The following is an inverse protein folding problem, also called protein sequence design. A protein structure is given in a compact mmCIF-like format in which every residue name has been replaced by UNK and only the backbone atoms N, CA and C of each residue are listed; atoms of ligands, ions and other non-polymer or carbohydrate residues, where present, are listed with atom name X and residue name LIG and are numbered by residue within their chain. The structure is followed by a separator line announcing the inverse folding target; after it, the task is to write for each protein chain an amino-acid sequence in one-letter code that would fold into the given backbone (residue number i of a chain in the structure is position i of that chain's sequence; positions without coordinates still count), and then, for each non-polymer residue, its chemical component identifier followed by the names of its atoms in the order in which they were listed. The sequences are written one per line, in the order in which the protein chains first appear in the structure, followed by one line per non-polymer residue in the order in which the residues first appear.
data_IF_690654045116
#
_entry.id   IF_690654045116
#
_cell.length_a   1.000
_cell.length_b   1.000
_cell.length_c   1.000
_cell.angle_alpha   90.00
_cell.angle_beta   90.00
_cell.angle_gamma   90.00
#
_symmetry.space_group_name_H-M   'P 1'
#
loop_
_entity.id
_entity.type
_entity.pdbx_description
1 polymer ?
#
# COMPACT_ATOMS: atom_id res chain seq x y z
N UNK A 1 -2.61 -7.39 -5.83
CA UNK A 1 -3.63 -7.14 -6.59
C UNK A 1 -3.87 -5.99 -7.15
N UNK A 2 -4.73 -5.70 -7.81
CA UNK A 2 -5.28 -4.26 -9.05
C UNK A 2 -6.39 -4.17 -8.57
N UNK A 3 -7.01 -3.77 -7.28
CA UNK A 3 -8.48 -3.10 -7.26
C UNK A 3 -9.31 -2.99 -8.49
N UNK A 4 -8.39 -2.01 -9.11
CA UNK A 4 -9.06 -1.77 -10.65
C UNK A 4 -9.23 -2.73 -11.91
N UNK A 5 -9.04 -4.13 -11.75
CA UNK A 5 -9.87 -5.23 -12.67
C UNK A 5 -11.14 -5.57 -12.20
N UNK A 6 -11.33 -5.34 -10.72
CA UNK A 6 -12.93 -5.49 -10.28
C UNK A 6 -14.11 -4.80 -10.85
N UNK A 7 -14.89 -5.29 -11.48
CA UNK A 7 -15.79 -4.46 -12.02
C UNK A 7 -16.58 -3.61 -11.51
N UNK A 8 -16.37 -3.98 -9.73
CA UNK A 8 -17.65 -3.03 -9.35
C UNK A 8 -15.72 -1.83 -8.54
N UNK A 9 -15.15 -1.80 -9.12
CA UNK A 9 -14.26 -0.83 -9.21
C UNK A 9 -14.82 0.43 -8.79
N UNK A 10 -15.16 0.88 -9.81
CA UNK A 10 -15.97 2.22 -10.37
C UNK A 10 -16.71 2.70 -9.12
N UNK A 11 -17.82 1.57 -8.47
CA UNK A 11 -19.03 1.91 -8.18
C UNK A 11 -18.44 2.08 -6.96
N UNK A 12 -17.83 1.78 -6.23
CA UNK A 12 -17.02 1.71 -5.01
C UNK A 12 -16.32 3.39 -5.19
N UNK A 13 -15.78 3.67 -6.35
CA UNK A 13 -15.00 5.11 -5.96
C UNK A 13 -16.07 5.81 -6.06
N UNK A 14 -17.32 5.90 -7.19
CA UNK A 14 -18.20 6.92 -7.00
C UNK A 14 -18.60 6.97 -5.92
N UNK A 15 -19.57 5.65 -5.44
CA UNK A 15 -20.39 5.74 -4.07
C UNK A 15 -19.62 6.50 -2.76
N UNK A 16 -18.16 6.08 -2.70
CA UNK A 16 -17.45 6.73 -1.76
C UNK A 16 -17.57 8.12 -1.74
N UNK A 17 -17.05 8.45 -2.88
CA UNK A 17 -16.44 10.41 -3.18
C UNK A 17 -18.30 10.51 -3.09
N UNK A 18 -19.59 10.06 -3.38
CA UNK A 18 -20.66 10.74 -3.37
C UNK A 18 -21.08 10.98 -1.69
N UNK A 19 -20.66 9.96 -1.15
CA UNK A 19 -20.66 9.72 0.15
C UNK A 19 -19.99 10.72 0.99
N UNK A 20 -19.06 11.93 0.18
CA UNK A 20 -18.00 12.50 1.19
C UNK A 20 -16.76 12.14 1.67
N UNK A 21 -16.81 10.62 1.04
CA UNK A 21 -15.62 9.84 1.73
C UNK A 21 -14.30 10.30 1.15
N UNK A 22 -12.95 10.53 1.96
CA UNK A 22 -11.23 10.45 1.31
C UNK A 22 -11.19 8.63 0.20
N UNK A 23 -11.12 8.99 -0.91
CA UNK A 23 -10.84 7.67 -1.39
C UNK A 23 -9.00 7.54 -1.81
N UNK A 24 -8.89 6.84 -1.71
CA UNK A 24 -7.52 6.60 -1.98
C UNK A 24 -7.23 5.18 -2.28
N UNK A 25 -6.42 5.12 -4.10
CA UNK A 25 -5.99 3.94 -4.89
C UNK A 25 -4.80 3.83 -3.84
N UNK A 26 -4.54 2.34 -3.88
CA UNK A 26 -3.33 1.69 -3.49
C UNK A 26 -2.63 0.99 -4.94
N UNK A 27 -2.27 1.82 -5.80
CA UNK A 27 -1.98 1.53 -6.92
C UNK A 27 -0.51 1.15 -7.42
N UNK A 28 -0.68 -0.15 -7.87
CA UNK A 28 0.61 -0.89 -8.51
C UNK A 28 1.32 -0.29 -9.80
N UNK A 29 0.66 0.87 -10.50
CA UNK A 29 1.27 1.27 -11.49
C UNK A 29 1.23 0.85 -12.40
N UNK A 30 1.73 -0.79 -13.10
CA UNK A 30 1.69 -1.42 -14.14
C UNK A 30 -0.13 -1.32 -14.52
N UNK A 31 -0.98 -1.30 -13.62
CA UNK A 31 -2.35 -1.77 -14.46
C UNK A 31 -2.69 -0.71 -15.12
N UNK A 32 -1.97 0.69 -15.51
CA UNK A 32 -2.42 1.94 -16.49
C UNK A 32 -1.64 0.97 -17.36
N UNK A 33 -0.71 0.38 -17.61
CA UNK A 33 -0.35 -0.07 -18.87
C UNK A 33 -0.88 -1.22 -19.73
N UNK A 34 -1.92 -2.12 -18.65
CA UNK A 34 -2.42 -2.92 -19.66
C UNK A 34 -3.88 -2.44 -19.94
N UNK A 35 -4.45 -3.47 -21.16
CA UNK A 35 -5.11 -3.40 -22.05
C UNK A 35 -6.36 -3.21 -21.54
N UNK A 36 -7.21 -2.15 -21.73
CA UNK A 36 -8.43 -2.25 -21.14
C UNK A 36 -8.61 -0.83 -20.34
N UNK A 37 -7.14 -0.48 -19.69
CA UNK A 37 -7.33 0.29 -18.27
C UNK A 37 -6.58 2.22 -18.74
N UNK A 38 -5.66 2.31 -20.20
CA UNK A 38 -5.88 2.98 -20.33
C UNK A 38 -6.15 4.60 -19.79
N UNK A 39 -7.61 4.46 -19.73
CA UNK A 39 -8.39 5.52 -19.27
C UNK A 39 -8.85 5.45 -17.43
N UNK A 40 -7.64 4.85 -16.66
CA UNK A 40 -7.62 5.08 -15.37
C UNK A 40 -6.94 7.04 -14.97
N UNK A 41 -5.56 6.68 -15.38
CA UNK A 41 -5.32 8.36 -15.13
C UNK A 41 -6.09 9.52 -14.84
N UNK A 42 -7.14 9.73 -16.00
CA UNK A 42 -8.20 10.53 -16.16
C UNK A 42 -9.39 10.27 -15.01
N UNK A 43 -9.98 9.32 -14.95
CA UNK A 43 -11.11 8.52 -14.33
C UNK A 43 -10.65 8.50 -12.57
N UNK A 44 -9.29 8.37 -12.77
CA UNK A 44 -8.92 8.74 -10.97
C UNK A 44 -8.78 10.22 -10.60
N UNK A 45 -8.28 10.97 -11.51
CA UNK A 45 -8.19 12.74 -11.77
C UNK A 45 -9.23 13.33 -11.38
N UNK A 46 -10.49 12.80 -12.02
CA UNK A 46 -12.14 13.10 -12.18
C UNK A 46 -12.38 12.72 -10.72
N UNK A 47 -12.20 11.98 -10.38
CA UNK A 47 -12.83 11.43 -9.04
C UNK A 47 -12.09 11.79 -8.08
N UNK A 48 -10.97 12.80 -8.53
CA UNK A 48 -10.13 13.49 -7.13
C UNK A 48 -9.74 12.26 -5.99
N UNK A 49 -9.42 11.03 -6.33
CA UNK A 49 -8.69 9.95 -6.42
C UNK A 49 -7.27 10.06 -5.29
N UNK A 50 -7.05 10.09 -4.64
CA UNK A 50 -5.51 9.88 -4.20
C UNK A 50 -4.92 8.92 -4.50
N UNK A 51 -3.41 8.59 -5.03
CA UNK A 51 -2.76 7.62 -5.26
C UNK A 51 -1.57 7.48 -4.39
N UNK A 52 -1.38 6.29 -3.80
CA UNK A 52 -0.30 5.33 -3.69
C UNK A 52 0.42 4.52 -3.81
N UNK A 53 0.93 4.58 -4.67
CA UNK A 53 1.95 4.05 -5.59
C UNK A 53 2.73 3.12 -5.00
N UNK A 54 3.04 2.18 -5.54
CA UNK A 54 4.62 1.39 -5.14
C UNK A 54 5.21 1.12 -6.03
N UNK A 55 6.59 1.67 -5.94
CA UNK A 55 7.80 1.96 -6.16
C UNK A 55 9.04 1.44 -5.44
N UNK A 56 9.12 0.47 -5.54
CA UNK A 56 10.18 -0.45 -4.36
C UNK A 56 11.86 0.32 -4.98
N UNK A 57 11.89 0.93 -5.33
CA UNK A 57 13.18 1.41 -5.91
C UNK A 57 13.38 2.59 -6.96
N UNK A 58 13.97 3.47 -7.31
CA UNK A 58 13.76 4.72 -8.30
C UNK A 58 15.21 3.71 -9.66
N UNK A 59 15.60 2.85 -9.75
CA UNK A 59 16.58 2.06 -10.21
C UNK A 59 15.74 0.67 -10.76
N UNK A 60 16.08 0.36 -12.29
CA UNK A 60 15.66 -0.82 -12.91
C UNK A 60 16.06 -2.01 -12.14
N UNK A 61 17.36 -2.12 -11.61
CA UNK A 61 17.84 -3.29 -11.45
C UNK A 61 16.82 -3.89 -10.50
N UNK A 62 16.69 -2.76 -9.38
CA UNK A 62 16.59 -3.19 -8.07
C UNK A 62 14.98 -3.49 -8.16
N UNK A 63 14.34 -2.78 -9.07
CA UNK A 63 12.71 -2.83 -8.86
C UNK A 63 12.23 -4.16 -9.98
N UNK A 64 12.88 -4.29 -11.21
CA UNK A 64 12.76 -5.68 -11.64
C UNK A 64 13.51 -6.85 -10.83
N UNK A 65 14.24 -6.90 -10.12
CA UNK A 65 14.91 -7.36 -9.24
C UNK A 65 13.86 -8.35 -8.16
N UNK A 66 12.79 -7.47 -7.48
CA UNK A 66 11.82 -7.33 -6.51
C UNK A 66 10.41 -7.82 -7.19
N UNK A 67 9.99 -7.26 -8.53
CA UNK A 67 8.71 -7.29 -9.27
C UNK A 67 9.10 -7.74 -10.23
N UNK A 68 10.05 -8.35 -11.40
CA UNK A 68 9.81 -9.15 -12.48
C UNK A 68 10.28 -7.75 -13.42
N UNK A 69 10.88 -8.49 -14.77
CA UNK A 69 11.35 -7.71 -15.65
C UNK A 69 10.50 -6.85 -15.88
N UNK A 70 11.19 -5.53 -16.87
CA UNK A 70 10.23 -4.76 -17.29
C UNK A 70 8.69 -3.90 -16.43
N UNK A 71 8.67 -4.07 -15.34
CA UNK A 71 8.07 -3.32 -14.28
C UNK A 71 8.69 -2.08 -14.06
N UNK A 72 9.81 -1.61 -13.97
CA UNK A 72 10.09 -0.18 -13.94
C UNK A 72 9.71 0.53 -14.36
N UNK A 73 9.89 0.20 -15.98
CA UNK A 73 9.34 0.77 -17.98
C UNK A 73 8.02 1.48 -17.70
N UNK A 74 7.22 0.03 -17.09
CA UNK A 74 5.50 0.22 -16.85
C UNK A 74 5.57 1.01 -15.87
N UNK A 75 6.19 1.31 -14.72
CA UNK A 75 6.09 2.06 -13.58
C UNK A 75 5.94 3.39 -13.91
N UNK A 76 7.22 3.58 -14.95
CA UNK A 76 7.53 5.31 -15.10
C UNK A 76 6.77 6.06 -16.26
N UNK A 77 6.23 4.93 -17.24
CA UNK A 77 5.40 5.18 -18.36
C UNK A 77 4.16 5.27 -17.19
N UNK A 78 3.59 5.05 -16.62
CA UNK A 78 2.63 5.46 -15.78
C UNK A 78 2.22 6.07 -15.07
N UNK A 79 3.71 6.67 -14.36
CA UNK A 79 4.26 7.67 -13.36
C UNK A 79 3.85 8.86 -14.42
N UNK A 80 4.18 9.28 -15.62
CA UNK A 80 3.99 9.88 -16.62
C UNK A 80 2.71 10.23 -16.42
N UNK A 81 1.92 9.53 -16.90
CA UNK A 81 0.70 9.32 -17.52
C UNK A 81 -0.31 9.99 -16.09
N UNK A 82 -0.25 9.64 -14.87
CA UNK A 82 -0.62 10.51 -13.96
C UNK A 82 -0.11 11.78 -13.24
N UNK A 83 1.68 12.04 -13.49
CA UNK A 83 1.81 13.25 -13.40
C UNK A 83 1.01 14.62 -15.00
N UNK A 84 0.88 13.79 -16.34
CA UNK A 84 0.42 14.79 -17.00
C UNK A 84 -1.19 15.07 -16.93
N UNK A 85 -2.21 14.29 -15.74
CA UNK A 85 -3.23 14.94 -15.57
C UNK A 85 -3.51 15.45 -14.33
N UNK A 86 -2.42 15.58 -13.34
CA UNK A 86 -2.00 16.77 -12.21
C UNK A 86 -1.34 16.07 -11.10
N UNK A 87 -1.10 14.64 -11.13
CA UNK A 87 -1.04 13.84 -9.76
C UNK A 87 0.09 14.24 -9.63
N UNK A 88 1.08 14.58 -8.16
CA UNK A 88 2.02 15.28 -7.69
C UNK A 88 2.23 16.44 -7.61
N UNK A 89 1.12 17.76 -7.99
CA UNK A 89 1.09 18.74 -7.74
C UNK A 89 -0.31 19.21 -7.44
N UNK A 90 -1.49 19.20 -8.44
CA UNK A 90 -2.66 19.45 -7.88
C UNK A 90 -3.28 18.63 -7.41
N UNK A 91 -3.49 16.81 -7.47
CA UNK A 91 -3.72 15.86 -7.13
C UNK A 91 -2.42 14.84 -6.30
N UNK A 92 -3.43 14.16 -5.27
CA UNK A 92 -2.08 13.97 -4.18
C UNK A 92 -1.85 12.41 -4.71
N UNK A 93 -0.31 12.48 -5.09
CA UNK A 93 0.65 11.29 -5.55
C UNK A 93 1.61 10.45 -4.35
N UNK A 94 1.20 9.70 -3.82
CA UNK A 94 2.35 9.22 -3.02
C UNK A 94 3.18 8.12 -3.89
N UNK A 95 4.23 7.83 -2.94
CA UNK A 95 5.16 6.68 -3.64
C UNK A 95 5.49 5.44 -2.14
N UNK A 96 5.52 4.28 -2.50
CA UNK A 96 5.98 3.59 -1.20
C UNK A 96 6.98 2.50 -1.87
N UNK A 97 8.07 3.05 -0.82
CA UNK A 97 9.17 2.17 -0.43
C UNK A 97 9.39 1.27 0.34
N UNK A 98 9.44 -0.14 0.24
CA UNK A 98 9.93 -1.48 0.93
C UNK A 98 11.43 -1.95 0.57
N UNK A 99 12.40 -1.94 1.49
CA UNK A 99 13.35 -2.47 1.42
C UNK A 99 13.84 -4.01 0.87
N UNK A 100 14.62 -4.40 0.15
CA UNK A 100 15.00 -5.58 -0.42
C UNK A 100 15.83 -6.71 0.71
N UNK A 101 15.48 -7.64 0.93
CA UNK A 101 14.97 -8.31 1.62
C UNK A 101 15.12 -8.15 3.38
N UNK A 102 15.88 -8.45 4.65
CA UNK A 102 15.43 -8.48 5.68
C UNK A 102 15.90 -7.53 6.43
N UNK A 103 15.80 -6.08 5.55
CA UNK A 103 16.68 -5.54 6.56
C UNK A 103 15.12 -3.99 6.90
N UNK A 104 16.05 -3.01 7.37
CA UNK A 104 14.83 -2.01 7.46
C UNK A 104 15.71 -0.83 6.64
N UNK A 105 14.39 0.01 6.60
CA UNK A 105 14.31 0.75 5.72
C UNK A 105 15.33 2.70 6.06
N UNK A 106 16.19 3.04 5.20
CA UNK A 106 16.98 4.00 5.90
C UNK A 106 16.30 5.06 5.85
N UNK A 107 17.12 6.28 6.74
CA UNK A 107 16.13 7.29 6.99
C UNK A 107 15.01 7.96 6.04
N UNK A 108 13.69 8.09 6.51
CA UNK A 108 12.68 8.37 5.14
C UNK A 108 13.14 9.52 4.64
N UNK A 109 13.83 10.78 5.45
CA UNK A 109 13.70 12.13 4.87
C UNK A 109 14.53 11.74 3.55
N UNK A 110 15.80 11.43 3.75
CA UNK A 110 16.92 10.98 3.23
C UNK A 110 16.45 10.39 1.59
N UNK A 111 15.48 9.47 2.23
CA UNK A 111 15.10 8.31 1.05
C UNK A 111 14.14 9.26 -0.05
N UNK A 112 13.46 10.25 0.55
CA UNK A 112 12.51 10.63 0.18
C UNK A 112 12.87 11.60 -1.19
N UNK A 113 14.25 12.73 -0.45
CA UNK A 113 14.95 13.44 -1.07
C UNK A 113 15.51 12.86 -2.28
N UNK A 114 16.34 11.49 -2.39
CA UNK A 114 16.82 10.80 -3.50
C UNK A 114 15.83 10.39 -4.44
N UNK A 115 14.57 10.02 -4.22
CA UNK A 115 13.50 9.94 -5.08
C UNK A 115 13.00 10.83 -5.59
N UNK A 116 12.99 12.30 -5.15
CA UNK A 116 12.98 13.43 -6.01
C UNK A 116 13.26 13.85 -6.96
N UNK A 117 14.79 13.35 -6.11
CA UNK A 117 15.85 14.26 -7.40
C UNK A 117 16.06 13.11 -8.57
N UNK A 118 16.24 11.63 -8.03
CA UNK A 118 16.85 10.99 -9.28
C UNK A 118 15.24 10.93 -10.42
N UNK A 119 13.89 10.72 -9.81
CA UNK A 119 12.96 10.60 -10.28
C UNK A 119 12.75 12.08 -11.22
N UNK A 120 13.17 13.30 -10.32
CA UNK A 120 12.51 14.56 -11.19
C UNK A 120 13.73 14.82 -12.74
N UNK A 121 15.11 14.27 -12.03
CA UNK A 121 16.20 14.59 -13.11
C UNK A 121 16.17 13.40 -14.45
N UNK A 122 15.80 12.01 -14.19
CA UNK A 122 15.49 11.48 -15.06
C UNK A 122 15.14 10.83 -16.36
N UNK A 123 13.36 11.36 -15.51
CA UNK A 123 12.08 11.01 -15.97
C UNK A 123 11.09 12.39 -16.08
N UNK A 124 11.48 13.49 -15.18
CA UNK A 124 10.58 14.54 -15.16
C UNK A 124 9.04 14.26 -14.12
N UNK A 125 9.55 13.08 -13.46
CA UNK A 125 8.48 12.61 -12.49
C UNK A 125 8.38 13.68 -11.15
N UNK A 126 7.36 14.39 -10.56
CA UNK A 126 6.86 14.56 -9.66
C UNK A 126 5.85 13.76 -8.93
N UNK A 127 6.60 13.72 -7.38
CA UNK A 127 5.22 13.42 -6.05
C UNK A 127 5.27 13.66 -5.39
N UNK A 128 4.32 13.42 -4.44
CA UNK A 128 3.72 14.80 -3.02
C UNK A 128 4.99 14.10 -1.65
N UNK A 129 5.09 12.89 -1.47
CA UNK A 129 5.46 12.44 -0.69
C UNK A 129 6.47 10.41 -0.79
N UNK A 130 7.19 10.10 -0.11
CA UNK A 130 7.74 8.92 -0.01
C UNK A 130 7.39 8.01 1.58
N UNK A 131 6.56 7.34 1.25
CA UNK A 131 6.22 5.80 2.64
C UNK A 131 7.00 4.90 2.27
N UNK A 132 7.66 5.35 3.62
CA UNK A 132 8.54 4.01 3.63
C UNK A 132 7.99 2.80 4.71
N UNK A 133 7.68 1.20 3.91
CA UNK A 133 7.28 0.52 5.09
C UNK A 133 8.30 -0.80 5.08
N UNK A 134 8.42 -1.09 6.44
CA UNK A 134 9.23 -2.57 6.61
C UNK A 134 8.46 -3.66 6.50
N UNK A 135 9.15 -4.51 5.57
CA UNK A 135 8.86 -6.05 5.40
C UNK A 135 8.03 -6.90 7.16
N UNK A 136 6.82 -7.47 6.37
CA UNK A 136 6.57 -7.87 7.84
C UNK A 136 6.88 -9.34 7.24
N UNK A 137 7.19 -10.10 8.95
CA UNK A 137 7.58 -12.20 8.12
C UNK A 137 6.62 -12.78 8.23
N UNK A 138 5.78 -12.68 7.01
CA UNK A 138 4.61 -13.16 6.76
C UNK A 138 4.71 -13.46 4.84
N UNK A 139 4.00 -15.00 5.05
CA UNK A 139 3.68 -15.85 3.59
C UNK A 139 5.09 -15.78 2.74
N UNK A 140 5.33 -15.67 1.73
CA UNK A 140 6.31 -15.14 1.10
C UNK A 140 7.73 -15.14 1.52
N UNK A 141 7.41 -13.82 2.61
CA UNK A 141 8.99 -12.95 3.13
C UNK A 141 9.10 -14.17 3.94
N UNK A 142 8.41 -14.82 4.97
CA UNK A 142 8.33 -15.88 5.83
C UNK A 142 9.17 -17.06 6.01
N UNK A 143 8.78 -17.60 4.53
CA UNK A 143 9.46 -18.51 3.84
C UNK A 143 11.12 -18.25 3.51
N UNK A 144 10.98 -17.09 2.54
CA UNK A 144 12.36 -16.52 2.51
C UNK A 144 13.42 -16.36 3.93
N UNK A 145 12.75 -16.02 4.84
CA UNK A 145 13.71 -15.84 5.84
C UNK A 145 14.04 -16.97 6.36
N UNK A 146 13.12 -18.02 6.35
CA UNK A 146 13.56 -19.15 7.07
C UNK A 146 14.37 -20.41 6.08
N UNK A 147 13.95 -20.31 5.05
CA UNK A 147 15.09 -21.25 3.93
C UNK A 147 16.45 -20.13 3.93
N UNK A 148 16.54 -19.11 4.28
CA UNK A 148 17.75 -18.50 4.71
C UNK A 148 18.69 -18.43 6.04
N UNK A 149 17.63 -18.51 6.56
CA UNK A 149 17.97 -19.15 8.36
C UNK A 149 18.32 -17.93 9.38
N UNK A 150 17.60 -16.92 8.84
CA UNK A 150 17.55 -15.89 9.39
C UNK A 150 16.19 -14.82 9.78
N UNK A 151 15.50 -16.20 10.28
CA UNK A 151 14.18 -16.02 10.93
C UNK A 151 14.53 -15.54 12.18
N UNK A 152 15.02 -16.14 13.03
CA UNK A 152 15.08 -15.41 14.59
C UNK A 152 15.92 -13.76 14.54
N UNK A 153 16.89 -13.88 13.54
CA UNK A 153 17.61 -12.93 13.55
C UNK A 153 17.22 -11.63 12.89
N UNK A 154 16.13 -11.63 12.52
CA UNK A 154 14.97 -10.58 11.26
C UNK A 154 14.04 -10.39 12.57
N UNK A 155 13.21 -11.40 13.59
CA UNK A 155 12.43 -11.27 14.78
C UNK A 155 13.30 -10.34 15.70
N UNK A 156 14.45 -10.46 15.90
CA UNK A 156 15.35 -9.31 16.75
C UNK A 156 15.28 -8.42 16.47
N UNK A 157 15.56 -7.69 15.37
CA UNK A 157 15.88 -6.75 14.60
C UNK A 157 14.71 -6.42 14.57
N UNK A 158 13.44 -6.63 14.73
CA UNK A 158 12.40 -5.77 14.30
C UNK A 158 12.29 -5.72 16.10
N UNK A 159 11.65 -6.23 16.80
CA UNK A 159 11.70 -6.50 18.23
C UNK A 159 12.62 -5.13 18.86
N UNK A 160 13.85 -5.05 18.67
CA UNK A 160 15.34 -4.02 18.73
C UNK A 160 14.52 -2.58 18.23
N UNK A 161 13.88 -2.25 17.28
CA UNK A 161 13.70 -1.20 16.57
C UNK A 161 12.53 -0.80 16.90
N UNK A 162 11.63 -1.37 17.96
CA UNK A 162 10.52 -0.97 18.18
C UNK A 162 10.46 0.24 18.96
N UNK A 163 9.43 0.91 18.58
CA UNK A 163 8.90 2.61 18.95
C UNK A 163 8.09 2.22 19.87
N UNK A 164 7.75 2.80 21.19
CA UNK A 164 6.78 2.69 21.93
C UNK A 164 5.66 4.20 21.40
N UNK A 165 6.60 4.94 21.54
CA UNK A 165 5.84 6.83 20.64
C UNK A 165 4.53 6.61 19.75
N UNK A 166 4.76 5.10 19.29
CA UNK A 166 4.15 5.41 17.52
C UNK A 166 2.65 4.36 17.86
N UNK A 167 2.72 3.35 19.42
CA UNK A 167 1.69 2.98 19.36
C UNK A 167 0.21 3.45 19.51
N UNK A 168 0.04 4.77 19.74
CA UNK A 168 -0.63 5.28 19.72
C UNK A 168 -1.54 5.46 18.34
N UNK A 169 -0.68 6.01 17.25
CA UNK A 169 -1.14 6.01 15.98
C UNK A 169 -1.09 5.12 15.40
N UNK A 170 -1.30 3.51 15.78
CA UNK A 170 -1.31 2.14 14.75
C UNK A 170 -2.83 2.16 14.19
N UNK A 171 -2.46 1.92 13.31
CA UNK A 171 -3.66 2.14 11.93
C UNK A 171 -4.65 0.91 12.53
N UNK A 172 -4.33 -0.18 12.88
CA UNK A 172 -5.62 -0.87 13.29
C UNK A 172 -5.75 -0.61 14.57
N UNK A 173 -5.84 0.46 15.66
CA UNK A 173 -7.20 1.36 16.07
C UNK A 173 -8.23 1.65 15.73
N UNK A 174 -7.98 2.24 13.94
CA UNK A 174 -8.86 3.45 13.54
C UNK A 174 -9.21 2.89 12.18
N UNK A 175 -8.89 1.81 11.49
CA UNK A 175 -9.02 1.26 10.50
C UNK A 175 -10.15 -0.52 11.11
N UNK A 176 -10.28 -0.36 9.76
CA UNK A 176 -10.78 -1.70 9.12
C UNK A 176 -10.17 -2.35 8.28
N UNK A 177 -9.71 -3.72 7.83
CA UNK A 177 -9.87 -4.43 6.88
C UNK A 177 -10.82 -5.11 6.09
N UNK A 178 -11.21 -5.18 4.98
CA UNK A 178 -12.45 -5.77 4.40
C UNK A 178 -12.19 -6.57 3.85
N UNK A 179 -12.32 -8.08 3.42
CA UNK A 179 -11.83 -9.38 2.79
C UNK A 179 -13.13 -9.04 1.64
N UNK A 180 -13.01 -9.79 0.54
CA UNK A 180 -13.79 -9.73 -0.47
C UNK A 180 -15.13 -10.70 -0.76
N UNK A 181 -14.99 -11.76 0.45
CA UNK A 181 -16.35 -12.17 1.24
C UNK A 181 -17.01 -11.24 2.27
N UNK A 182 -16.40 -9.99 2.30
CA UNK A 182 -17.22 -9.32 3.35
C UNK A 182 -16.47 -9.16 4.90
N UNK A 183 -15.77 -10.37 5.39
CA UNK A 183 -15.19 -10.53 6.27
C UNK A 183 -14.15 -9.14 6.88
N UNK A 184 -14.15 -8.85 8.36
CA UNK A 184 -14.03 -7.98 8.76
C UNK A 184 -12.31 -8.24 9.68
N UNK A 185 -11.59 -7.30 9.50
CA UNK A 185 -10.13 -7.67 9.79
C UNK A 185 -10.08 -5.80 10.58
N UNK A 186 -8.64 -6.40 11.88
CA UNK A 186 -8.44 -5.27 12.30
C UNK A 186 -7.62 -4.15 11.72
N UNK A 187 -6.70 -5.12 10.77
CA UNK A 187 -5.67 -4.29 9.28
C UNK A 187 -5.82 -5.84 8.63
N UNK A 188 -4.95 -5.22 7.69
CA UNK A 188 -4.43 -5.94 6.38
C UNK A 188 -3.72 -6.83 6.45
N UNK A 189 -2.92 -7.22 7.63
CA UNK A 189 -1.92 -8.10 8.17
C UNK A 189 -2.64 -9.22 8.70
N UNK A 190 -3.64 -8.40 10.04
CA UNK A 190 -4.35 -9.76 10.23
C UNK A 190 -4.86 -10.18 9.61
N UNK A 191 -5.94 -10.14 7.78
CA UNK A 191 -6.76 -10.35 7.04
C UNK A 191 -5.45 -11.48 6.36
N UNK A 192 -3.83 -11.26 6.27
CA UNK A 192 -3.11 -12.23 5.37
C UNK A 192 -2.87 -13.30 7.09
N UNK A 193 -3.01 -13.50 8.13
CA UNK A 193 -3.09 -14.34 8.62
C UNK A 193 -4.37 -15.09 9.39
N UNK A 194 -5.76 -14.48 8.67
CA UNK A 194 -6.76 -15.41 9.07
C UNK A 194 -7.62 -14.80 10.19
N UNK A 195 -6.84 -13.74 10.37
CA UNK A 195 -7.41 -13.13 12.43
C UNK A 195 -8.36 -12.33 11.94
N UNK A 196 -9.67 -12.62 11.69
CA UNK A 196 -10.80 -12.03 11.57
C UNK A 196 -11.51 -11.42 12.99
N UNK A 197 -12.06 -10.41 13.08
CA UNK A 197 -13.31 -9.64 14.07
C UNK A 197 -14.04 -10.70 14.51
N UNK A 198 -13.85 -10.86 15.72
CA UNK A 198 -15.00 -12.25 15.93
C UNK A 198 -15.76 -11.50 17.08
N UNK A 199 -16.71 -11.98 17.61
CA UNK A 199 -17.62 -11.42 19.22
C UNK A 199 -18.21 -12.80 19.64
N UNK A 200 -17.24 -14.44 19.11
CA UNK A 200 -17.43 -15.36 19.13
C UNK A 200 -18.30 -16.29 18.29
N UNK A 201 -18.72 -15.62 17.08
CA UNK A 201 -18.76 -15.86 15.90
C UNK A 201 -18.23 -15.09 14.85
N UNK A 202 -17.71 -15.65 13.25
CA UNK A 202 -17.33 -14.75 12.30
C UNK A 202 -18.28 -13.36 12.48
N UNK A 203 -17.89 -12.25 12.14
CA UNK A 203 -18.64 -10.97 11.68
C UNK A 203 -17.75 -10.52 10.24
N UNK A 204 -19.28 -10.36 9.64
CA UNK A 204 -19.25 -9.51 7.94
C UNK A 204 -19.57 -8.07 8.52
N UNK A 205 -19.02 -7.36 7.73
CA UNK A 205 -19.27 -5.62 7.34
C UNK A 205 -20.72 -5.60 7.16
N UNK A 206 -21.77 -6.22 7.08
CA UNK A 206 -23.16 -6.06 7.06
C UNK A 206 -23.73 -6.32 8.34
N UNK A 207 -23.28 -7.31 9.43
CA UNK A 207 -23.56 -7.43 10.16
C UNK A 207 -23.22 -6.73 11.94
N UNK A 208 -22.02 -5.66 11.40
CA UNK A 208 -21.67 -4.75 12.16
C UNK A 208 -22.50 -3.47 11.87
N UNK A 209 -22.76 -2.65 13.15
CA UNK A 209 -22.34 -0.78 13.06
C UNK A 209 -21.34 -0.43 13.31
N UNK A 210 -21.53 1.16 13.45
CA UNK A 210 -19.89 1.81 13.93
C UNK A 210 -19.36 2.00 15.26
N UNK A 211 -20.78 1.45 16.08
CA UNK A 211 -20.85 0.66 17.64
C UNK A 211 -20.32 -0.23 18.03
N UNK A 212 -19.97 -1.07 17.12
CA UNK A 212 -19.68 -2.48 17.47
C UNK A 212 -18.55 -2.38 17.15
N UNK A 213 -18.03 -1.32 16.56
CA UNK A 213 -16.12 -1.24 16.79
C UNK A 213 -15.78 -0.11 17.43
N UNK A 214 -16.48 0.62 18.24
CA UNK A 214 -16.01 1.56 19.00
C UNK A 214 -15.40 0.25 20.40
N UNK A 215 -13.84 0.78 20.64
CA UNK A 215 -13.38 0.42 22.04
C UNK A 215 -13.00 -1.13 22.08
N UNK A 216 -13.11 -1.94 20.83
CA UNK A 216 -13.28 -3.20 19.78
C UNK A 216 -11.77 -3.42 20.87
N UNK A 217 -11.34 -4.65 21.41
CA UNK A 217 -9.99 -5.48 21.56
C UNK A 217 -9.79 -5.61 20.00
N UNK A 218 -7.89 -5.36 19.73
CA UNK A 218 -7.37 -5.38 18.90
C UNK A 218 -6.89 -6.68 18.95
N UNK A 219 -6.68 -7.74 17.75
CA UNK A 219 -6.48 -9.16 17.33
C UNK A 219 -5.01 -9.11 17.59
N UNK A 220 -3.91 -9.15 18.48
CA UNK A 220 -2.52 -9.52 18.53
C UNK A 220 -1.87 -11.02 17.92
N UNK A 221 -1.33 -11.17 17.14
CA UNK A 221 -0.54 -12.84 16.64
C UNK A 221 0.92 -12.69 17.15
#
# INVERSE_FOLDING_TARGET
GAPEISEFFKFFVETARSAGARVIDRNNLTIIEEDGFAYLPEYLAEHEVEIIASLPCYSAENVNKQRGNGVFDKSIAALKKLNAVGYGTSLTLHLVYNPLGPTLPGPQQQLEADYKEALQENFGIVFNSLFTITNQPIARFAEDLRKQEKWDWYLDLLANSFNASTVEGLMCRDTISVGYGGEIYDCDFNQMLGMQITNGNQLFLWDISPADLKDRAIQTG
#
